data_IF_676354472802
#
_entry.id   IF_676354472802
#
_cell.length_a   1.000
_cell.length_b   1.000
_cell.length_c   1.000
_cell.angle_alpha   90.00
_cell.angle_beta   90.00
_cell.angle_gamma   90.00
#
_symmetry.space_group_name_H-M   'P 1'
#
loop_
_entity.id
_entity.type
_entity.pdbx_description
1 polymer ?
#
# COMPACT_ATOMS: atom_id res chain seq x y z
N UNK A 1 -28.06 -25.60 -7.82
CA UNK A 1 -27.45 -24.23 -7.95
C UNK A 1 -28.17 -23.67 -6.81
N UNK A 2 -27.05 -23.86 -5.80
CA UNK A 2 -27.26 -22.98 -4.57
C UNK A 2 -26.83 -21.43 -4.38
N UNK A 3 -27.97 -20.50 -4.68
CA UNK A 3 -27.58 -19.01 -4.56
C UNK A 3 -26.94 -18.97 -2.74
N UNK A 4 -25.57 -19.04 -2.43
CA UNK A 4 -24.80 -18.91 -1.36
C UNK A 4 -25.66 -17.44 -1.12
N UNK A 5 -26.15 -16.93 -0.30
CA UNK A 5 -26.81 -15.91 0.54
C UNK A 5 -24.94 -15.17 0.79
N UNK A 6 -24.63 -14.43 0.08
CA UNK A 6 -23.89 -13.31 0.50
C UNK A 6 -23.77 -12.30 2.03
N UNK A 7 -23.32 -13.13 2.82
CA UNK A 7 -22.92 -12.31 3.91
C UNK A 7 -22.07 -11.08 3.73
N UNK A 8 -22.15 -10.50 3.46
CA UNK A 8 -21.70 -8.75 3.19
C UNK A 8 -21.80 -8.93 4.91
N UNK A 9 -20.75 -9.12 5.50
CA UNK A 9 -20.47 -8.91 7.18
C UNK A 9 -20.66 -7.41 7.27
N UNK A 10 -21.69 -6.91 7.79
CA UNK A 10 -22.37 -5.76 8.07
C UNK A 10 -20.93 -4.40 9.30
N UNK A 11 -20.16 -5.49 9.97
CA UNK A 11 -18.98 -5.16 10.11
C UNK A 11 -18.09 -4.44 9.11
N UNK A 12 -18.16 -4.69 8.18
CA UNK A 12 -17.68 -3.74 6.82
C UNK A 12 -17.88 -2.28 6.63
N UNK A 13 -19.25 -1.72 7.14
CA UNK A 13 -19.50 -1.03 6.67
C UNK A 13 -19.44 0.45 7.25
N UNK A 14 -18.92 -0.20 8.42
CA UNK A 14 -18.33 0.90 9.68
C UNK A 14 -16.97 1.11 9.79
N UNK A 15 -16.09 0.54 9.25
CA UNK A 15 -14.65 0.84 8.83
C UNK A 15 -14.13 1.55 7.79
N UNK A 16 -13.43 2.55 8.40
CA UNK A 16 -12.89 3.86 7.41
C UNK A 16 -11.89 3.15 6.30
N UNK A 17 -11.11 2.19 6.72
CA UNK A 17 -10.43 1.25 5.37
C UNK A 17 -10.41 -0.01 5.60
N UNK A 18 -10.38 -0.36 4.56
CA UNK A 18 -9.84 -2.07 4.14
C UNK A 18 -8.78 -2.61 4.29
N UNK A 19 -7.95 -3.50 5.03
CA UNK A 19 -6.95 -4.32 5.57
C UNK A 19 -6.60 -4.91 4.65
N UNK A 20 -5.42 -5.24 3.92
CA UNK A 20 -5.28 -6.26 3.10
C UNK A 20 -3.76 -6.32 3.46
N UNK A 21 -3.36 -8.07 3.37
CA UNK A 21 -1.90 -8.37 3.56
C UNK A 21 -1.69 -9.28 2.81
N UNK A 22 -0.32 -10.11 2.45
CA UNK A 22 -0.28 -10.97 2.35
C UNK A 22 -0.38 -11.86 3.50
N UNK A 23 -1.41 -13.04 2.62
CA UNK A 23 -1.91 -14.24 4.02
C UNK A 23 -0.82 -14.60 5.03
N UNK A 24 -1.54 -14.79 5.63
CA UNK A 24 -0.41 -15.73 7.21
C UNK A 24 0.04 -17.35 6.52
N UNK A 25 0.38 -17.24 5.17
CA UNK A 25 1.20 -18.26 4.75
C UNK A 25 2.35 -18.23 5.34
N UNK A 26 3.18 -19.27 6.57
CA UNK A 26 4.09 -19.22 7.18
C UNK A 26 5.11 -19.08 5.86
N UNK A 27 4.88 -19.54 5.50
CA UNK A 27 6.11 -19.18 4.00
C UNK A 27 6.30 -17.82 3.52
N UNK A 28 6.43 -16.87 4.48
CA UNK A 28 7.00 -15.58 4.34
C UNK A 28 7.79 -15.89 3.15
N UNK A 29 7.52 -15.49 2.03
CA UNK A 29 8.07 -15.67 0.55
C UNK A 29 9.01 -14.70 0.65
N UNK A 30 10.14 -15.53 1.00
CA UNK A 30 11.62 -14.32 0.40
C UNK A 30 11.49 -14.40 -0.62
N UNK A 31 11.24 -12.94 -1.36
CA UNK A 31 11.49 -13.09 -2.78
C UNK A 31 13.08 -12.77 -2.81
N UNK A 32 13.87 -13.51 -4.00
CA UNK A 32 15.49 -13.33 -3.99
C UNK A 32 14.94 -11.32 -4.84
N UNK A 33 14.99 -10.69 -3.57
CA UNK A 33 15.19 -9.42 -4.36
C UNK A 33 16.52 -9.12 -5.01
N UNK A 34 15.96 -9.05 -5.79
CA UNK A 34 17.29 -8.73 -6.94
C UNK A 34 17.76 -6.95 -6.60
N UNK A 35 18.51 -6.63 -5.94
CA UNK A 35 18.67 -5.31 -5.07
C UNK A 35 20.18 -4.83 -6.22
N UNK A 36 20.56 -5.42 -7.84
CA UNK A 36 22.10 -5.33 -7.86
C UNK A 36 21.71 -3.93 -8.69
N UNK A 37 20.70 -3.45 -9.23
CA UNK A 37 20.41 -2.00 -9.94
C UNK A 37 19.99 -1.24 -8.71
N UNK A 38 19.86 -1.52 -7.86
CA UNK A 38 19.36 -0.52 -6.45
C UNK A 38 20.06 0.24 -5.84
N UNK A 39 19.87 1.32 -5.31
CA UNK A 39 21.32 2.21 -4.39
C UNK A 39 20.35 2.48 -2.91
N UNK A 40 19.21 2.45 -2.97
CA UNK A 40 18.90 3.37 -1.77
C UNK A 40 17.44 1.82 -1.37
N UNK A 41 17.00 1.96 0.18
CA UNK A 41 16.74 0.74 0.95
C UNK A 41 15.60 1.86 1.41
N UNK A 42 14.50 2.05 0.96
CA UNK A 42 13.69 3.22 1.82
C UNK A 42 12.57 2.60 2.36
N UNK A 43 11.94 2.93 3.63
CA UNK A 43 10.81 2.53 4.48
C UNK A 43 9.71 3.21 4.14
N UNK A 44 8.45 2.70 3.72
CA UNK A 44 7.15 3.13 3.76
C UNK A 44 6.39 3.36 4.66
N UNK A 45 6.03 4.62 5.05
CA UNK A 45 4.97 4.67 5.94
C UNK A 45 3.83 5.61 5.83
N UNK A 46 3.26 5.52 6.75
CA UNK A 46 1.49 6.52 6.65
C UNK A 46 1.51 7.14 7.07
N UNK A 47 0.92 8.52 6.14
CA UNK A 47 1.49 10.15 6.65
C UNK A 47 0.63 10.43 8.09
N UNK A 48 0.36 9.43 8.99
CA UNK A 48 -0.26 9.72 10.09
C UNK A 48 0.91 9.10 11.10
N UNK A 49 2.18 8.66 10.49
CA UNK A 49 3.23 8.01 11.43
C UNK A 49 4.04 9.34 11.73
N UNK A 50 4.86 9.24 12.77
CA UNK A 50 6.51 10.12 12.75
C UNK A 50 7.33 10.06 11.33
N UNK A 51 7.52 11.26 11.08
CA UNK A 51 8.43 11.18 9.72
C UNK A 51 10.02 10.23 10.32
N UNK A 52 10.37 9.46 9.69
CA UNK A 52 11.50 8.75 9.56
C UNK A 52 12.98 10.00 9.37
N UNK A 53 14.05 9.68 9.80
CA UNK A 53 15.36 10.85 10.12
C UNK A 53 15.86 10.34 8.65
N UNK A 54 15.41 9.17 8.20
CA UNK A 54 16.60 8.82 6.83
C UNK A 54 15.35 9.48 5.42
N UNK A 55 15.88 8.89 4.18
CA UNK A 55 15.41 9.27 3.11
C UNK A 55 13.39 8.03 3.28
N UNK A 56 12.48 8.25 2.71
CA UNK A 56 11.45 7.70 3.02
C UNK A 56 9.97 8.02 2.18
N UNK A 57 9.63 6.90 2.01
CA UNK A 57 8.29 6.70 1.26
C UNK A 57 7.15 7.15 2.45
N UNK A 58 6.32 7.80 1.83
CA UNK A 58 4.85 8.35 2.77
C UNK A 58 3.57 7.73 2.06
N UNK A 59 3.02 7.43 2.29
CA UNK A 59 1.48 6.72 1.58
C UNK A 59 0.53 7.75 2.39
N UNK A 60 -0.17 8.69 1.55
CA UNK A 60 -1.55 8.88 1.80
C UNK A 60 -2.54 8.13 1.40
N UNK A 61 -3.40 6.95 2.30
CA UNK A 61 -4.79 6.81 1.36
C UNK A 61 -5.49 7.29 1.24
N UNK A 62 -6.24 8.32 2.15
CA UNK A 62 -7.55 9.54 1.86
C UNK A 62 -7.27 10.18 0.42
N UNK A 63 -6.09 10.49 0.08
CA UNK A 63 -5.82 11.36 -0.83
C UNK A 63 -5.56 10.23 -2.11
N UNK A 64 -5.43 8.91 -2.23
CA UNK A 64 -4.27 7.94 -2.94
C UNK A 64 -2.90 8.41 -3.52
N UNK A 65 -2.43 8.78 -2.61
CA UNK A 65 -1.20 9.24 -3.06
C UNK A 65 0.42 8.99 -2.43
N UNK A 66 1.39 8.84 -3.19
CA UNK A 66 2.47 8.32 -2.67
C UNK A 66 3.74 9.46 -2.94
N UNK A 67 4.28 9.83 -1.93
CA UNK A 67 5.43 10.99 -1.47
C UNK A 67 6.83 10.06 -1.30
N UNK A 68 7.81 10.27 -2.27
CA UNK A 68 9.20 9.99 -2.12
C UNK A 68 9.85 11.14 -1.36
N UNK A 69 10.14 10.67 -0.84
CA UNK A 69 11.53 12.06 0.35
C UNK A 69 12.55 11.62 0.31
N UNK A 70 14.00 11.99 -0.66
CA UNK A 70 15.04 11.99 -0.92
C UNK A 70 15.70 13.14 -0.29
N UNK A 71 16.26 13.60 0.95
CA UNK A 71 17.06 14.34 1.20
C UNK A 71 15.97 15.92 1.11
N UNK A 72 16.09 16.74 -0.04
CA UNK A 72 15.46 17.54 -0.17
C UNK A 72 15.06 17.46 -1.33
N UNK A 73 15.01 16.28 -1.98
CA UNK A 73 13.73 16.08 -2.93
C UNK A 73 12.71 15.15 -3.07
N UNK A 74 11.78 16.02 -2.95
CA UNK A 74 10.25 15.43 -2.89
C UNK A 74 9.75 15.34 -4.31
N UNK A 75 8.83 14.14 -4.26
CA UNK A 75 8.27 13.28 -5.40
C UNK A 75 6.77 12.63 -5.17
N UNK A 76 5.74 13.42 -5.66
CA UNK A 76 4.78 12.62 -4.93
C UNK A 76 3.68 12.09 -6.86
N UNK A 77 3.32 11.17 -6.48
CA UNK A 77 2.94 9.83 -7.48
C UNK A 77 1.22 9.14 -7.19
N UNK A 78 0.63 9.72 -7.60
CA UNK A 78 -0.89 9.05 -8.09
C UNK A 78 -0.54 7.31 -7.76
N UNK A 79 -1.69 6.60 -6.77
CA UNK A 79 -1.52 5.31 -6.58
C UNK A 79 -2.82 4.66 -6.81
N UNK A 80 -3.89 5.71 -7.25
CA UNK A 80 -5.29 5.29 -7.22
C UNK A 80 -5.85 3.93 -8.22
N UNK A 81 -4.79 3.45 -9.21
CA UNK A 81 -5.19 2.52 -9.79
C UNK A 81 -4.64 1.25 -9.51
N UNK A 82 -3.37 1.67 -8.04
CA UNK A 82 -2.84 0.33 -7.39
C UNK A 82 -3.91 -0.13 -6.26
N UNK A 83 -4.63 1.17 -5.76
CA UNK A 83 -6.15 1.02 -5.21
C UNK A 83 -7.19 0.43 -5.58
N UNK A 84 -7.04 0.74 -7.56
CA UNK A 84 -8.06 0.17 -7.93
C UNK A 84 -8.02 -1.29 -8.20
N UNK A 85 -6.71 -1.81 -8.33
CA UNK A 85 -6.65 -3.14 -8.56
C UNK A 85 -6.81 -4.08 -7.07
N UNK A 86 -5.99 -3.50 -6.24
CA UNK A 86 -6.43 -4.10 -4.79
C UNK A 86 -8.27 -4.64 -4.78
N UNK A 87 -8.89 -2.97 -4.71
CA UNK A 87 -10.35 -3.16 -4.76
C UNK A 87 -11.14 -3.83 -5.69
N UNK A 88 -10.66 -4.37 -6.74
CA UNK A 88 -11.09 -5.29 -7.85
C UNK A 88 -10.42 -6.94 -7.39
N UNK A 89 -9.36 -6.87 -6.94
CA UNK A 89 -9.21 -8.49 -6.13
C UNK A 89 -9.82 -8.83 -4.95
N UNK A 90 -10.29 -7.73 -3.58
CA UNK A 90 -10.64 -8.16 -2.85
C UNK A 90 -12.75 -8.46 -3.12
N UNK A 91 -12.84 -7.71 -4.21
CA UNK A 91 -14.43 -7.87 -5.00
C UNK A 91 -14.51 -8.91 -5.28
N UNK A 92 -13.87 -9.95 -6.13
CA UNK A 92 -13.77 -10.76 -7.23
C UNK A 92 -13.66 -12.36 -6.05
N UNK A 93 -12.60 -12.06 -5.28
CA UNK A 93 -11.65 -13.15 -3.98
C UNK A 93 -12.56 -13.39 -2.62
N UNK A 94 -13.27 -12.36 -2.39
CA UNK A 94 -13.81 -12.27 -0.88
C UNK A 94 -13.06 -12.44 0.30
N UNK A 95 -11.71 -12.02 -0.67
CA UNK A 95 -9.99 -12.24 0.32
C UNK A 95 -9.44 -10.94 0.97
N UNK A 96 -9.12 -11.38 2.19
CA UNK A 96 -8.15 -9.78 2.65
C UNK A 96 -6.73 -10.31 2.38
N UNK A 97 -6.37 -11.58 2.42
CA UNK A 97 -4.91 -12.38 1.77
C UNK A 97 -4.76 -12.33 0.30
N UNK A 98 -3.39 -11.42 0.37
CA UNK A 98 -3.67 -10.85 -1.41
C UNK A 98 -2.40 -11.62 -1.27
N UNK A 99 -1.84 -12.33 -3.08
CA UNK A 99 -0.57 -12.72 -3.09
C UNK A 99 0.52 -11.41 -3.33
N UNK A 100 2.21 -12.10 -3.20
CA UNK A 100 3.07 -10.49 -2.37
C UNK A 100 2.99 -9.91 -3.91
N UNK A 101 3.03 -10.51 -5.35
CA UNK A 101 3.05 -10.28 -5.87
C UNK A 101 1.97 -8.77 -6.78
N UNK A 102 0.71 -8.48 -6.08
CA UNK A 102 -0.08 -8.05 -6.23
C UNK A 102 -0.50 -7.03 -5.17
N UNK A 103 0.35 -6.67 -4.09
CA UNK A 103 1.07 -6.15 -3.25
C UNK A 103 2.46 -5.50 -3.77
N UNK A 104 2.93 -5.69 -4.83
CA UNK A 104 4.40 -4.59 -5.26
C UNK A 104 3.75 -3.78 -6.03
N UNK A 105 4.21 -2.75 -6.69
CA UNK A 105 3.77 -1.24 -6.74
C UNK A 105 5.57 -0.93 -7.48
N UNK A 106 5.21 -0.57 -8.88
CA UNK A 106 6.80 -0.12 -9.51
C UNK A 106 6.70 1.68 -10.08
N UNK A 107 7.29 1.97 -9.75
CA UNK A 107 6.75 3.39 -10.03
C UNK A 107 8.52 3.93 -10.82
N UNK A 108 8.12 4.97 -11.95
CA UNK A 108 9.55 5.28 -12.42
C UNK A 108 9.11 7.33 -12.74
N UNK A 109 10.29 7.98 -12.54
CA UNK A 109 10.07 9.40 -12.56
C UNK A 109 11.32 9.81 -13.28
N UNK A 110 11.40 10.88 -13.53
CA UNK A 110 12.91 11.24 -13.70
C UNK A 110 14.20 11.17 -13.03
N UNK A 111 13.50 11.23 -11.64
CA UNK A 111 15.00 11.12 -10.77
C UNK A 111 15.24 9.49 -10.21
N UNK A 112 13.72 8.46 -10.18
CA UNK A 112 13.87 7.34 -9.64
C UNK A 112 13.45 6.46 -10.46
N UNK A 113 14.16 5.09 -10.15
CA UNK A 113 13.10 4.12 -10.50
C UNK A 113 13.13 3.16 -9.23
N UNK A 114 11.36 3.31 -8.48
CA UNK A 114 11.05 2.48 -7.31
C UNK A 114 10.36 1.24 -7.29
N UNK A 115 10.73 0.53 -6.97
CA UNK A 115 9.74 -0.46 -6.37
C UNK A 115 9.67 -1.37 -4.65
N UNK A 116 8.06 -1.02 -4.70
CA UNK A 116 7.83 -1.18 -3.39
C UNK A 116 6.73 -2.49 -3.30
N UNK A 117 7.45 -3.23 -1.89
CA UNK A 117 6.51 -4.37 -1.37
C UNK A 117 6.26 -4.30 -0.16
N UNK A 118 4.95 -4.64 -0.28
CA UNK A 118 3.90 -3.98 1.05
C UNK A 118 3.74 -5.58 1.68
N UNK A 119 4.30 -5.76 2.72
CA UNK A 119 3.64 -6.61 3.57
C UNK A 119 2.04 -6.65 4.02
N UNK A 120 1.81 -5.25 4.63
CA UNK A 120 0.51 -4.85 4.59
C UNK A 120 0.22 -3.89 4.11
N UNK A 121 -1.25 -3.49 3.19
CA UNK A 121 -1.96 -2.31 2.62
C UNK A 121 -3.27 -1.72 2.99
N UNK A 122 -3.23 -0.70 3.53
CA UNK A 122 -4.67 -0.18 3.55
C UNK A 122 -5.26 0.17 2.37
N UNK A 123 -6.53 0.09 2.16
CA UNK A 123 -7.37 1.34 1.11
C UNK A 123 -8.53 1.98 1.77
N UNK A 124 -8.91 3.55 1.46
CA UNK A 124 -10.34 3.51 2.20
C UNK A 124 -11.24 3.21 1.48
N UNK A 125 -12.08 2.77 2.48
CA UNK A 125 -13.19 1.73 2.27
C UNK A 125 -14.51 2.56 1.33
N UNK A 126 -15.05 2.12 0.46
CA UNK A 126 -16.06 3.08 -0.62
C UNK A 126 -17.71 3.41 0.14
N UNK A 127 -17.88 1.79 1.51
CA UNK A 127 -18.68 1.74 1.51
C UNK A 127 -19.06 2.69 3.20
N UNK A 128 -17.66 3.31 3.32
CA UNK A 128 -17.49 3.97 5.01
C UNK A 128 -18.61 5.03 4.73
N UNK A 129 -19.53 5.10 6.05
CA UNK A 129 -20.55 6.20 6.46
C UNK A 129 -19.45 6.71 7.87
N UNK A 130 -19.04 7.74 7.99
CA UNK A 130 -18.77 8.52 8.99
C UNK A 130 -20.02 8.86 9.92
N UNK A 131 -21.05 8.91 9.55
CA UNK A 131 -22.48 8.87 10.86
C UNK A 131 -22.69 7.66 11.38
N UNK A 132 -22.11 6.87 10.91
CA UNK A 132 -22.29 5.61 11.79
C UNK A 132 -21.38 4.69 12.19
N UNK A 133 -19.84 5.51 11.92
CA UNK A 133 -18.94 4.61 12.43
C UNK A 133 -18.11 4.91 14.26
N UNK A 134 -17.55 3.90 14.40
CA UNK A 134 -16.70 3.92 15.76
C UNK A 134 -15.44 4.36 15.18
N UNK A 135 -15.13 5.66 16.27
CA UNK A 135 -13.81 6.32 15.85
C UNK A 135 -12.70 5.31 15.87
N UNK A 136 -12.57 4.25 16.87
CA UNK A 136 -11.39 3.15 17.00
C UNK A 136 -11.32 2.39 15.89
N UNK A 137 -12.04 2.42 14.71
CA UNK A 137 -12.25 1.31 13.55
C UNK A 137 -11.55 2.00 12.23
N UNK A 138 -10.95 3.32 12.43
CA UNK A 138 -10.53 4.31 11.39
C UNK A 138 -8.91 4.47 11.29
N UNK A 139 -8.27 3.63 11.79
CA UNK A 139 -6.07 3.07 11.96
C UNK A 139 -6.79 2.07 10.15
N UNK A 140 -5.36 2.65 10.68
CA UNK A 140 -4.88 1.59 8.82
C UNK A 140 -3.74 0.70 9.04
N UNK A 141 -3.03 0.20 8.60
CA UNK A 141 -2.21 -0.74 8.56
C UNK A 141 -1.50 -0.50 6.83
N UNK A 142 -0.04 -0.08 7.74
CA UNK A 142 0.69 0.11 6.33
C UNK A 142 1.92 -0.11 6.71
N UNK A 143 2.68 -1.39 6.15
CA UNK A 143 3.77 -1.77 6.23
C UNK A 143 4.86 -2.10 4.58
N UNK A 144 5.71 -2.14 4.23
CA UNK A 144 6.73 -2.22 3.04
C UNK A 144 7.70 -1.25 3.22
N UNK A 145 8.57 -2.02 2.51
CA UNK A 145 10.05 -1.47 2.12
C UNK A 145 9.83 -1.17 0.33
N UNK A 146 11.20 -0.49 0.03
CA UNK A 146 11.25 0.19 -1.53
C UNK A 146 12.33 -0.06 -1.50
N UNK A 147 12.56 -0.85 -2.89
CA UNK A 147 13.73 -0.27 -3.09
C UNK A 147 13.98 0.16 -4.43
N UNK A 148 14.93 1.91 -4.16
CA UNK A 148 15.09 2.68 -4.68
C UNK A 148 16.31 3.01 -5.63
N UNK A 149 16.42 3.15 -6.79
CA UNK A 149 17.79 3.34 -7.89
C UNK A 149 17.46 4.94 -8.37
N UNK A 150 18.18 5.45 -7.66
CA UNK A 150 18.47 6.95 -7.77
C UNK A 150 19.24 7.51 -9.41
N UNK A 151 18.35 7.95 -10.32
CA UNK A 151 18.99 8.57 -11.69
C UNK A 151 19.73 9.45 -11.13
N UNK A 152 21.07 9.59 -11.73
CA UNK A 152 22.28 10.43 -11.59
C UNK A 152 21.48 11.60 -12.58
N UNK A 153 21.28 13.12 -11.87
CA UNK A 153 21.10 14.44 -12.65
C UNK A 153 22.22 14.73 -13.28
N UNK A 154 22.41 14.89 -14.53
CA UNK A 154 23.35 15.09 -15.30
C UNK A 154 23.34 16.46 -14.66
N UNK A 155 24.86 17.24 -14.21
CA UNK A 155 25.10 18.29 -14.24
C UNK A 155 24.82 19.52 -15.33
#
# INVERSE_FOLDING_TARGET
MGVQQRYENDYMTYQKYIHVSTGYDEKKSYLPLDISEYNTLMTVVGTNTSAPAASFISVDIDNETLTVRDGANTETFSISEFIGKLRAIHRSTNSYSIPQDKLELSLVSENHEIRIFFESFSYKNPKYDAKKSNKYNSSYSLKGIALVKNKKQSP
#
